data_IF_291435260669
#
_entry.id   IF_291435260669
#
_cell.length_a   1.000
_cell.length_b   1.000
_cell.length_c   1.000
_cell.angle_alpha   90.00
_cell.angle_beta   90.00
_cell.angle_gamma   90.00
#
_symmetry.space_group_name_H-M   'P 1'
#
loop_
_entity.id
_entity.type
_entity.pdbx_description
1 polymer ?
#
# COMPACT_ATOMS: atom_id res chain seq x y z
N UNK A 1 1.96 -17.08 -20.92
CA UNK A 1 0.05 -17.04 -20.95
C UNK A 1 0.60 -15.51 -20.34
N UNK A 2 0.01 -14.52 -21.41
CA UNK A 2 0.11 -13.14 -20.99
C UNK A 2 -1.12 -12.34 -20.41
N UNK A 3 -1.57 -12.07 -19.08
CA UNK A 3 -2.25 -11.53 -18.49
C UNK A 3 -3.19 -10.21 -18.95
N UNK A 4 -1.69 -9.55 -19.59
CA UNK A 4 -1.96 -8.54 -20.34
C UNK A 4 -3.13 -8.91 -21.26
N UNK A 5 -3.18 -9.30 -22.42
CA UNK A 5 -3.90 -9.79 -23.50
C UNK A 5 -5.25 -10.22 -22.37
N UNK A 6 -5.17 -10.39 -21.85
CA UNK A 6 -7.03 -10.87 -21.28
C UNK A 6 -6.98 -9.13 -20.43
N UNK A 7 -6.46 -8.58 -19.98
CA UNK A 7 -6.90 -7.40 -19.77
C UNK A 7 -6.52 -6.19 -20.89
N UNK A 8 -6.26 -6.57 -22.20
CA UNK A 8 -6.81 -5.21 -23.03
C UNK A 8 -7.97 -6.23 -23.60
N UNK A 9 -8.04 -7.20 -23.77
CA UNK A 9 -9.26 -7.73 -24.12
C UNK A 9 -10.19 -7.12 -23.37
N UNK A 10 -10.54 -7.54 -22.04
CA UNK A 10 -11.21 -7.17 -21.24
C UNK A 10 -11.87 -5.70 -21.29
N UNK A 11 -10.88 -4.65 -21.32
CA UNK A 11 -10.89 -3.45 -21.26
C UNK A 11 -11.63 -2.44 -22.47
N UNK A 12 -10.60 -3.23 -23.71
CA UNK A 12 -10.78 -2.85 -25.65
C UNK A 12 -11.80 -3.74 -26.59
N UNK A 13 -12.12 -4.60 -26.30
CA UNK A 13 -12.30 -5.72 -27.19
C UNK A 13 -13.68 -6.02 -26.75
N UNK A 14 -13.80 -6.41 -25.54
CA UNK A 14 -14.88 -7.31 -24.96
C UNK A 14 -16.06 -6.24 -25.07
N UNK A 15 -17.18 -7.39 -25.56
CA UNK A 15 -18.58 -6.79 -25.59
C UNK A 15 -19.20 -6.94 -24.82
N UNK A 16 -18.85 -7.82 -23.53
CA UNK A 16 -19.44 -8.67 -22.64
C UNK A 16 -20.29 -7.54 -21.58
N UNK A 17 -21.39 -7.39 -21.46
CA UNK A 17 -22.05 -6.11 -20.69
C UNK A 17 -22.07 -6.57 -18.96
N UNK A 18 -21.09 -6.38 -18.07
CA UNK A 18 -20.86 -6.69 -16.92
C UNK A 18 -22.12 -5.77 -16.40
N UNK A 19 -22.58 -6.54 -15.08
CA UNK A 19 -23.51 -5.97 -14.19
C UNK A 19 -23.37 -4.91 -13.31
N UNK A 20 -22.30 -4.64 -13.05
CA UNK A 20 -21.24 -3.19 -13.25
C UNK A 20 -19.99 -3.14 -13.16
N UNK A 21 -19.61 -1.71 -13.80
CA UNK A 21 -17.95 -1.78 -13.75
C UNK A 21 -16.77 -1.73 -13.27
N UNK A 22 -17.47 -1.83 -12.42
CA UNK A 22 -16.18 -2.08 -10.87
C UNK A 22 -15.98 -3.43 -10.84
N UNK A 23 -16.66 -5.02 -11.22
CA UNK A 23 -16.85 -6.03 -11.96
C UNK A 23 -15.37 -6.07 -12.68
N UNK A 24 -15.42 -5.53 -13.63
CA UNK A 24 -14.12 -5.40 -14.77
C UNK A 24 -12.47 -5.19 -14.05
N UNK A 25 -12.68 -3.70 -13.28
CA UNK A 25 -11.53 -3.36 -12.21
C UNK A 25 -11.51 -4.48 -11.24
N UNK A 26 -11.83 -5.18 -10.52
CA UNK A 26 -11.74 -5.64 -9.54
C UNK A 26 -11.13 -6.93 -10.18
N UNK A 27 -11.89 -7.40 -11.18
CA UNK A 27 -11.10 -8.55 -11.80
C UNK A 27 -9.78 -8.73 -12.66
N UNK A 28 -9.25 -7.31 -12.91
CA UNK A 28 -8.29 -7.25 -13.75
C UNK A 28 -6.90 -6.99 -12.69
N UNK A 29 -7.81 -6.23 -11.31
CA UNK A 29 -6.30 -6.17 -10.34
C UNK A 29 -6.05 -7.27 -10.04
N UNK A 30 -7.62 -8.29 -9.20
CA UNK A 30 -7.14 -9.74 -8.97
C UNK A 30 -5.93 -10.46 -9.79
N UNK A 31 -6.20 -10.31 -11.26
CA UNK A 31 -5.54 -10.90 -12.60
C UNK A 31 -4.09 -10.86 -12.25
N UNK A 32 -3.71 -9.54 -11.82
CA UNK A 32 -2.35 -8.93 -11.89
C UNK A 32 -1.67 -9.37 -11.10
N UNK A 33 -2.59 -9.28 -9.39
CA UNK A 33 -1.81 -9.31 -8.26
C UNK A 33 -1.77 -10.92 -8.25
N UNK A 34 -2.06 -12.01 -9.20
CA UNK A 34 -2.03 -13.56 -9.16
C UNK A 34 -0.91 -13.45 -10.11
N UNK A 35 -0.73 -13.24 -11.18
CA UNK A 35 0.43 -13.09 -12.29
C UNK A 35 1.47 -12.38 -11.61
N UNK A 36 1.81 -11.80 -10.73
CA UNK A 36 3.13 -11.01 -10.53
C UNK A 36 3.06 -11.60 -8.99
N UNK A 37 2.03 -12.12 -8.65
CA UNK A 37 3.10 -12.71 -7.12
C UNK A 37 2.56 -14.77 -6.87
N UNK A 38 1.79 -15.09 -7.95
CA UNK A 38 1.34 -16.20 -7.66
C UNK A 38 0.15 -16.73 -6.33
N UNK A 39 -0.48 -15.60 -6.06
CA UNK A 39 -1.28 -15.71 -5.35
C UNK A 39 -2.46 -16.55 -5.81
N UNK A 40 -2.58 -17.47 -4.78
CA UNK A 40 -4.05 -18.11 -4.66
C UNK A 40 -5.16 -17.70 -4.29
N UNK A 41 -6.02 -17.55 -4.77
CA UNK A 41 -7.75 -16.94 -4.71
C UNK A 41 -8.10 -16.48 -3.32
N UNK A 42 -8.02 -17.81 -2.77
CA UNK A 42 -8.11 -18.20 -0.80
C UNK A 42 -7.40 -16.77 -0.40
N UNK A 43 -6.10 -16.34 -0.38
CA UNK A 43 -5.17 -15.37 0.15
C UNK A 43 -6.15 -14.03 0.02
N UNK A 44 -6.90 -13.56 -1.14
CA UNK A 44 -7.27 -12.55 -1.25
C UNK A 44 -8.96 -12.28 -1.13
N UNK A 45 -9.51 -13.41 -1.44
CA UNK A 45 -11.08 -13.67 -1.12
C UNK A 45 -11.08 -14.82 -0.48
N UNK A 46 -12.78 -14.82 -0.54
CA UNK A 46 -13.10 -15.58 0.71
C UNK A 46 -13.19 -16.92 -0.02
N UNK A 47 -11.96 -18.09 0.70
CA UNK A 47 -11.67 -19.30 0.46
C UNK A 47 -12.55 -20.44 0.34
N UNK A 48 -12.85 -21.46 -0.19
CA UNK A 48 -14.13 -22.17 -0.56
C UNK A 48 -14.48 -22.98 1.25
N UNK A 49 -13.25 -23.26 1.90
CA UNK A 49 -12.98 -24.05 2.79
C UNK A 49 -13.15 -22.73 4.06
N UNK A 50 -13.62 -21.79 3.92
CA UNK A 50 -13.71 -21.10 4.95
C UNK A 50 -15.17 -20.06 4.33
N UNK A 51 -16.00 -20.81 3.68
CA UNK A 51 -17.25 -20.01 3.47
C UNK A 51 -18.25 -19.74 4.05
N UNK A 52 -19.15 -18.06 4.43
CA UNK A 52 -19.36 -17.46 5.40
C UNK A 52 -18.77 -16.69 6.31
N UNK A 53 -17.29 -16.69 5.95
CA UNK A 53 -16.46 -16.09 6.70
C UNK A 53 -16.64 -14.40 6.75
N UNK A 54 -16.43 -13.87 5.44
CA UNK A 54 -16.21 -12.64 4.77
C UNK A 54 -14.79 -12.36 4.49
N UNK A 55 -13.74 -13.56 5.20
CA UNK A 55 -12.36 -13.00 5.20
C UNK A 55 -11.92 -12.57 3.32
N UNK A 56 -11.26 -11.93 3.78
CA UNK A 56 -10.12 -11.78 2.59
C UNK A 56 -9.63 -10.36 2.26
N UNK A 57 -9.39 -9.52 1.46
CA UNK A 57 -8.79 -8.49 1.00
C UNK A 57 -9.18 -7.20 1.29
N UNK A 58 -9.02 -6.51 2.52
CA UNK A 58 -9.58 -5.44 2.94
C UNK A 58 -8.97 -4.12 2.57
N UNK A 59 -9.32 -2.57 2.89
CA UNK A 59 -8.70 -1.70 2.49
C UNK A 59 -7.48 -1.42 3.43
N UNK A 60 -7.86 -1.53 4.61
CA UNK A 60 -7.04 -1.80 5.50
C UNK A 60 -5.67 -2.85 5.73
N UNK A 61 -6.05 -3.58 4.45
CA UNK A 61 -4.90 -4.60 4.37
C UNK A 61 -3.61 -3.42 3.43
N UNK A 62 -4.17 -2.70 2.90
CA UNK A 62 -3.53 -1.80 2.07
C UNK A 62 -2.55 0.06 2.41
N UNK A 63 -1.32 -0.57 2.16
CA UNK A 63 -0.75 1.13 2.31
C UNK A 63 -0.61 1.31 0.55
N UNK A 64 -1.42 3.05 0.66
CA UNK A 64 -0.85 3.62 -0.46
C UNK A 64 0.13 4.67 -0.08
N UNK A 65 1.78 4.64 -0.73
CA UNK A 65 2.92 5.59 -0.47
C UNK A 65 2.99 6.13 -2.07
N UNK A 66 3.39 7.79 -2.13
CA UNK A 66 4.14 7.79 -2.89
C UNK A 66 5.56 8.25 -2.41
N UNK A 67 5.94 7.97 -3.56
CA UNK A 67 7.90 8.40 -2.76
C UNK A 67 8.71 8.31 -4.42
N UNK A 68 9.78 8.89 -4.11
CA UNK A 68 10.96 9.91 -5.41
C UNK A 68 11.45 8.39 -5.88
N UNK A 69 11.45 8.02 -7.00
CA UNK A 69 12.54 7.43 -7.62
C UNK A 69 12.94 7.96 -8.76
N UNK A 70 13.97 8.08 -8.80
CA UNK A 70 14.77 8.33 -10.11
C UNK A 70 14.83 9.95 -10.15
N UNK A 71 14.11 10.66 -9.70
CA UNK A 71 14.15 12.14 -9.38
C UNK A 71 12.47 12.49 -9.79
N UNK A 72 11.59 11.51 -9.59
CA UNK A 72 10.31 11.44 -10.09
C UNK A 72 9.16 10.50 -9.03
N UNK A 73 8.13 10.93 -8.53
CA UNK A 73 7.29 10.74 -7.63
C UNK A 73 6.25 9.79 -8.03
N UNK A 74 6.50 8.51 -7.65
CA UNK A 74 5.57 7.18 -8.22
C UNK A 74 4.74 6.66 -6.62
N UNK A 75 3.56 6.56 -7.18
CA UNK A 75 3.24 5.38 -6.34
C UNK A 75 3.39 3.98 -6.44
N UNK A 76 3.22 3.65 -4.72
CA UNK A 76 3.79 2.60 -4.41
C UNK A 76 2.43 2.47 -3.37
N UNK A 77 2.17 0.49 -4.20
CA UNK A 77 1.17 0.06 -2.84
C UNK A 77 1.50 -0.96 -2.14
N UNK A 78 1.79 -1.15 -0.56
CA UNK A 78 1.88 -2.38 -0.17
C UNK A 78 0.87 -2.95 0.30
N UNK A 79 0.94 -4.39 0.17
CA UNK A 79 -0.07 -5.49 0.65
C UNK A 79 0.06 -6.31 1.62
N UNK A 80 -0.66 -6.69 2.41
CA UNK A 80 -0.30 -7.04 3.80
C UNK A 80 -1.27 -8.40 3.76
N UNK A 81 -0.41 -9.54 2.93
CA UNK A 81 -1.75 -11.04 3.23
C UNK A 81 -1.91 -11.32 4.78
N UNK A 82 -3.18 -11.63 5.22
CA UNK A 82 -3.80 -12.13 6.10
C UNK A 82 -3.84 -13.50 6.44
N UNK A 83 -4.61 -14.03 4.97
CA UNK A 83 -5.50 -15.32 4.84
C UNK A 83 -4.39 -16.58 4.22
N UNK A 84 -2.72 -16.77 4.46
CA UNK A 84 -2.30 -17.27 3.42
C UNK A 84 -2.09 -18.51 4.51
N UNK A 85 -2.13 -19.55 3.28
CA UNK A 85 -2.77 -21.31 4.03
C UNK A 85 -1.15 -21.39 5.21
N UNK A 86 -2.05 -21.79 5.88
CA UNK A 86 -1.00 -22.50 7.43
C UNK A 86 -0.99 -21.17 8.13
N UNK A 87 -0.85 -20.08 7.67
CA UNK A 87 -0.30 -19.08 8.92
C UNK A 87 -1.59 -17.51 8.47
N UNK A 88 -2.88 -18.58 9.03
CA UNK A 88 -4.15 -17.57 8.80
C UNK A 88 -4.57 -16.42 10.00
N UNK A 89 -4.61 -15.92 9.78
CA UNK A 89 -4.55 -14.52 10.75
C UNK A 89 -3.78 -14.09 11.29
N UNK A 90 -2.29 -14.58 10.80
CA UNK A 90 -0.63 -14.46 11.38
C UNK A 90 -0.47 -13.12 10.87
N UNK A 91 0.05 -12.11 11.38
CA UNK A 91 0.47 -10.72 10.45
C UNK A 91 1.75 -11.03 10.40
N UNK A 92 2.68 -10.85 9.18
CA UNK A 92 3.86 -11.76 9.62
C UNK A 92 4.55 -10.72 8.09
N UNK A 93 5.53 -10.18 8.46
CA UNK A 93 6.50 -9.24 7.41
C UNK A 93 6.55 -9.65 6.77
N UNK A 94 6.95 -11.15 5.83
CA UNK A 94 7.10 -11.44 5.04
C UNK A 94 5.99 -11.83 3.73
N UNK A 95 4.75 -11.14 4.25
CA UNK A 95 3.38 -11.35 3.72
C UNK A 95 2.95 -10.11 2.89
N UNK A 96 4.49 -8.94 2.85
CA UNK A 96 3.72 -7.49 2.88
C UNK A 96 4.76 -7.81 1.24
N UNK A 97 3.94 -7.73 0.60
CA UNK A 97 3.89 -7.61 -0.96
C UNK A 97 4.25 -6.05 -0.98
N UNK A 98 4.83 -5.98 -2.61
CA UNK A 98 5.36 -4.85 -2.92
C UNK A 98 4.96 -4.11 -4.39
N UNK A 99 3.97 -3.64 -4.69
CA UNK A 99 3.43 -3.40 -5.93
C UNK A 99 3.73 -2.04 -5.92
N UNK A 100 4.00 -1.16 -6.98
CA UNK A 100 4.53 -0.17 -8.05
C UNK A 100 3.92 0.41 -9.22
N UNK A 101 3.85 1.64 -9.28
CA UNK A 101 2.98 2.18 -10.58
C UNK A 101 3.85 1.88 -12.11
N UNK A 102 3.27 1.45 -12.93
CA UNK A 102 3.90 1.45 -14.30
C UNK A 102 3.92 2.67 -15.02
N UNK A 103 5.39 2.65 -15.47
CA UNK A 103 5.33 4.34 -15.98
C UNK A 103 5.45 4.40 -17.60
N UNK A 104 5.27 3.09 -18.25
CA UNK A 104 5.26 2.76 -19.58
C UNK A 104 3.84 2.71 -19.98
N UNK A 105 3.40 3.52 -20.64
CA UNK A 105 2.46 4.12 -21.39
C UNK A 105 1.40 2.72 -21.99
N UNK A 106 2.36 1.86 -22.38
CA UNK A 106 1.47 1.06 -23.38
C UNK A 106 1.06 -0.17 -22.52
N UNK A 107 2.08 -0.06 -20.95
CA UNK A 107 1.86 -1.23 -20.10
C UNK A 107 0.50 -0.36 -18.69
N UNK A 108 0.24 0.52 -19.01
CA UNK A 108 -0.43 1.31 -18.03
C UNK A 108 -1.84 0.40 -17.68
N UNK A 109 -2.52 0.09 -18.55
CA UNK A 109 -3.60 -0.92 -18.30
C UNK A 109 -3.21 -2.51 -17.83
N UNK A 110 -2.20 -2.43 -17.07
CA UNK A 110 -1.53 -3.58 -16.52
C UNK A 110 -1.14 -3.11 -14.86
N UNK A 111 -1.05 -1.78 -14.93
CA UNK A 111 -0.56 -1.06 -13.54
C UNK A 111 -1.41 -1.68 -12.38
N UNK A 112 -0.77 -2.07 -11.28
CA UNK A 112 -1.64 -2.83 -9.87
C UNK A 112 -2.41 -2.01 -9.72
N UNK A 113 -1.46 -0.37 -9.20
CA UNK A 113 -1.24 0.73 -8.55
C UNK A 113 -3.02 1.60 -9.07
N UNK A 114 -2.57 1.18 -10.31
CA UNK A 114 -4.14 2.24 -11.27
C UNK A 114 -5.56 1.46 -10.53
N UNK A 115 -5.66 0.08 -11.11
CA UNK A 115 -6.71 -0.78 -10.65
C UNK A 115 -6.70 -0.33 -9.20
N UNK A 116 -6.33 -0.25 -8.21
CA UNK A 116 -6.18 -0.12 -6.45
C UNK A 116 -7.05 1.32 -6.17
N UNK A 117 -6.43 2.11 -6.85
CA UNK A 117 -6.81 3.25 -6.91
C UNK A 117 -8.13 3.56 -7.31
N UNK A 118 -8.10 3.10 -8.90
CA UNK A 118 -9.93 3.22 -9.18
C UNK A 118 -10.79 2.64 -8.26
N UNK A 119 -10.85 1.89 -7.73
CA UNK A 119 -11.84 0.56 -6.68
C UNK A 119 -11.60 1.41 -5.09
N UNK A 120 -10.93 2.20 -4.83
CA UNK A 120 -10.58 3.20 -3.49
C UNK A 120 -10.84 4.38 -4.22
N UNK A 121 -10.89 5.03 -4.78
CA UNK A 121 -11.01 6.28 -5.10
C UNK A 121 -12.63 6.24 -5.43
N UNK A 122 -13.19 5.11 -5.80
CA UNK A 122 -14.46 4.85 -6.35
C UNK A 122 -15.41 4.72 -4.65
N UNK A 123 -15.07 4.42 -3.63
CA UNK A 123 -15.44 4.15 -2.57
C UNK A 123 -15.19 4.92 -1.41
N UNK A 124 -14.40 6.05 -2.01
CA UNK A 124 -13.62 7.15 -1.12
C UNK A 124 -13.11 6.87 -0.36
N UNK A 125 -12.12 6.10 -0.54
CA UNK A 125 -11.45 5.26 0.98
C UNK A 125 -10.55 5.99 1.97
N UNK A 126 -9.73 7.43 0.71
CA UNK A 126 -8.29 8.46 1.83
C UNK A 126 -9.08 9.26 2.48
N UNK A 127 -8.35 9.56 3.12
CA UNK A 127 -9.08 10.74 3.91
C UNK A 127 -8.53 12.38 3.04
N UNK A 128 -7.31 12.39 1.98
CA UNK A 128 -6.82 13.45 2.01
C UNK A 128 -6.44 13.22 0.19
N UNK A 129 -6.61 11.91 0.14
CA UNK A 129 -6.74 11.83 -1.80
C UNK A 129 -7.97 11.54 -2.29
N UNK A 130 -8.11 12.33 -3.35
CA UNK A 130 -9.35 12.60 -4.43
C UNK A 130 -8.74 12.41 -5.77
N UNK A 131 -9.51 12.30 -6.69
CA UNK A 131 -9.95 11.87 -7.80
C UNK A 131 -9.22 13.99 -8.70
N UNK A 132 -9.46 15.00 -8.33
CA UNK A 132 -8.98 16.10 -8.79
C UNK A 132 -7.02 15.92 -7.92
N UNK A 133 -6.93 15.56 -6.94
CA UNK A 133 -5.68 15.92 -6.56
C UNK A 133 -4.96 14.70 -6.90
N UNK A 134 -5.01 13.83 -7.72
CA UNK A 134 -4.41 12.83 -7.96
C UNK A 134 -3.32 13.39 -8.77
N UNK A 135 -3.12 14.08 -9.32
CA UNK A 135 -2.08 14.71 -10.61
C UNK A 135 -1.18 15.77 -9.67
N UNK A 136 -1.52 16.40 -8.24
CA UNK A 136 -0.70 16.98 -7.89
C UNK A 136 0.51 15.89 -6.66
N UNK A 137 0.67 14.93 -6.85
CA UNK A 137 1.66 13.98 -6.40
C UNK A 137 2.61 14.53 -5.62
N UNK A 138 2.63 15.29 -5.15
CA UNK A 138 2.85 16.18 -3.81
C UNK A 138 3.69 15.35 -2.83
N UNK A 139 5.32 15.53 -2.21
CA UNK A 139 5.47 14.76 -1.05
C UNK A 139 6.11 15.92 -0.33
N UNK A 140 5.44 15.73 1.13
CA UNK A 140 5.51 16.83 2.14
C UNK A 140 7.58 16.90 2.39
N UNK A 141 7.25 18.38 2.16
CA UNK A 141 8.76 19.07 2.88
C UNK A 141 9.12 17.68 4.11
N UNK A 142 10.57 17.50 3.90
CA UNK A 142 11.45 16.68 5.13
C UNK A 142 11.07 15.68 5.48
N UNK A 143 10.34 14.65 4.48
CA UNK A 143 9.42 13.68 4.06
C UNK A 143 10.62 12.89 2.72
N UNK A 144 10.76 11.46 2.99
CA UNK A 144 10.98 11.02 2.01
C UNK A 144 9.63 9.98 1.12
N UNK A 145 8.39 10.29 1.83
CA UNK A 145 7.74 9.54 0.92
C UNK A 145 6.38 10.38 1.44
N UNK A 146 5.25 10.22 1.23
CA UNK A 146 4.03 10.63 1.15
C UNK A 146 3.34 9.15 1.48
N UNK A 147 2.55 8.70 2.72
CA UNK A 147 1.51 8.04 3.01
C UNK A 147 0.35 8.40 3.23
N UNK A 148 -0.91 7.74 2.03
CA UNK A 148 -1.77 8.03 2.15
C UNK A 148 -2.85 7.44 3.32
N UNK A 149 -3.44 8.43 4.01
CA UNK A 149 -3.81 7.74 5.49
C UNK A 149 -5.83 7.32 4.88
N UNK A 150 -6.10 6.19 5.44
CA UNK A 150 -7.53 5.37 4.88
C UNK A 150 -8.47 5.79 5.89
N UNK A 151 -9.77 6.05 5.87
CA UNK A 151 -10.52 6.37 6.76
C UNK A 151 -11.14 4.75 7.43
N UNK A 152 -11.18 5.12 8.62
CA UNK A 152 -11.23 4.69 9.64
C UNK A 152 -12.44 3.33 9.34
N UNK A 153 -13.89 4.46 9.21
CA UNK A 153 -14.55 3.06 8.64
C UNK A 153 -14.46 2.51 7.59
N UNK A 154 -13.23 2.53 6.93
CA UNK A 154 -13.15 2.13 4.97
C UNK A 154 -12.17 1.14 5.27
N UNK A 155 -11.64 0.68 6.86
CA UNK A 155 -10.41 -0.12 6.95
C UNK A 155 -11.04 -1.74 7.08
N UNK A 156 -12.44 -1.85 7.17
CA UNK A 156 -12.66 -3.20 7.22
C UNK A 156 -13.56 -3.57 5.87
N UNK A 157 -13.52 -2.44 5.38
CA UNK A 157 -14.30 -2.38 3.73
C UNK A 157 -13.67 -3.24 2.87
N UNK A 158 -13.84 -4.62 2.60
CA UNK A 158 -13.87 -5.52 1.45
C UNK A 158 -13.49 -4.91 0.04
N UNK A 159 -12.55 -4.96 -0.42
CA UNK A 159 -12.09 -4.44 -1.39
C UNK A 159 -12.66 -5.00 -3.23
N UNK A 160 -12.36 -6.54 -2.61
CA UNK A 160 -13.00 -7.17 -3.98
C UNK A 160 -14.65 -7.51 -3.87
N UNK A 161 -15.54 -7.16 -3.98
CA UNK A 161 -17.08 -7.22 -3.32
C UNK A 161 -18.05 -7.70 -4.51
N UNK A 162 -18.65 -8.62 -3.39
CA UNK A 162 -19.72 -9.40 -4.46
C UNK A 162 -20.96 -8.46 -5.03
N UNK A 163 -20.84 -9.16 -6.31
CA UNK A 163 -22.35 -8.35 -7.22
C UNK A 163 -23.28 -9.40 -7.19
N UNK A 164 -24.30 -9.98 -6.62
CA UNK A 164 -25.05 -10.78 -6.92
C UNK A 164 -26.57 -9.46 -7.13
N UNK A 165 -27.13 -10.05 -8.54
CA UNK A 165 -28.46 -8.56 -8.57
C UNK A 165 -29.37 -8.69 -7.82
N UNK A 166 -29.18 -8.93 -6.66
CA UNK A 166 -29.84 -8.32 -5.78
C UNK A 166 -29.12 -7.18 -4.48
N UNK A 167 -30.02 -6.03 -3.76
CA UNK A 167 -29.65 -5.14 -2.97
C UNK A 167 -28.95 -5.94 -1.92
N UNK A 168 -27.26 -5.93 -2.33
CA UNK A 168 -26.47 -6.97 -1.62
C UNK A 168 -25.98 -5.85 -0.16
N UNK A 169 -25.61 -6.97 0.89
CA UNK A 169 -25.32 -6.61 2.50
C UNK A 169 -23.59 -5.68 1.80
N UNK A 170 -24.09 -4.51 1.99
CA UNK A 170 -22.48 -3.49 1.85
C UNK A 170 -21.66 -4.51 2.97
N UNK A 171 -19.99 -4.62 1.70
CA UNK A 171 -19.18 -5.10 1.64
C UNK A 171 -18.53 -6.44 1.79
N UNK A 172 -19.55 -7.29 1.95
CA UNK A 172 -19.55 -8.89 1.40
C UNK A 172 -18.38 -9.41 0.52
N UNK A 173 -17.23 -10.50 0.48
CA UNK A 173 -16.11 -10.06 -0.37
C UNK A 173 -16.72 -11.08 -1.11
N UNK A 174 -15.85 -11.32 -2.53
CA UNK A 174 -16.03 -12.20 -3.45
C UNK A 174 -15.66 -13.51 -3.02
N UNK A 175 -17.01 -14.97 -2.99
CA UNK A 175 -15.99 -16.28 -2.94
C UNK A 175 -15.56 -16.37 -4.29
N UNK A 176 -14.36 -17.70 -3.48
CA UNK A 176 -13.27 -17.81 -4.53
C UNK A 176 -14.22 -18.38 -5.99
N UNK A 177 -15.71 -19.62 -5.35
CA UNK A 177 -16.12 -20.09 -6.47
C UNK A 177 -16.63 -18.81 -7.49
N UNK A 178 -17.45 -18.13 -7.40
CA UNK A 178 -17.74 -16.80 -7.92
C UNK A 178 -16.88 -16.32 -8.72
N UNK A 179 -15.44 -16.31 -8.18
CA UNK A 179 -14.36 -15.27 -8.97
C UNK A 179 -13.49 -16.59 -10.45
N UNK A 180 -13.61 -18.00 -9.67
CA UNK A 180 -13.52 -18.76 -10.67
C UNK A 180 -13.99 -19.15 -12.09
N UNK A 181 -15.31 -18.75 -11.64
CA UNK A 181 -16.16 -18.18 -12.33
C UNK A 181 -16.16 -17.14 -13.69
N UNK A 182 -15.80 -15.93 -13.02
CA UNK A 182 -15.69 -14.76 -13.44
C UNK A 182 -14.41 -15.34 -14.53
N UNK A 183 -13.17 -15.46 -14.15
CA UNK A 183 -12.07 -15.63 -14.78
C UNK A 183 -12.43 -17.05 -16.10
N UNK A 184 -13.17 -17.91 -15.13
CA UNK A 184 -13.20 -19.20 -16.45
C UNK A 184 -14.10 -18.25 -18.21
N UNK A 185 -14.84 -17.82 -17.58
CA UNK A 185 -16.09 -16.87 -18.57
C UNK A 185 -14.64 -16.16 -19.76
N UNK A 186 -14.16 -15.09 -18.67
CA UNK A 186 -13.12 -14.12 -19.54
C UNK A 186 -12.44 -15.22 -20.18
N UNK A 187 -12.03 -16.17 -19.59
CA UNK A 187 -11.11 -16.48 -20.76
C UNK A 187 -11.22 -17.63 -22.08
N UNK A 188 -12.72 -18.45 -22.14
CA UNK A 188 -13.52 -18.63 -23.03
C UNK A 188 -13.90 -17.65 -24.01
N UNK A 189 -13.96 -16.42 -23.44
CA UNK A 189 -14.87 -15.45 -24.38
C UNK A 189 -13.35 -14.46 -24.99
N UNK A 190 -12.18 -14.72 -24.48
CA UNK A 190 -11.08 -14.49 -24.84
C UNK A 190 -10.36 -15.14 -25.98
N UNK A 191 -11.09 -16.12 -25.90
CA UNK A 191 -10.41 -17.67 -27.38
C UNK A 191 -9.54 -18.25 -26.71
N UNK A 192 -9.60 -18.54 -25.50
CA UNK A 192 -8.67 -20.04 -24.86
C UNK A 192 -8.93 -21.34 -24.95
N UNK A 193 -8.79 -21.75 -25.46
CA UNK A 193 -9.07 -23.33 -25.97
C UNK A 193 -9.69 -23.81 -24.53
N UNK A 194 -8.34 -23.63 -23.58
CA UNK A 194 -8.50 -24.68 -22.68
C UNK A 194 -8.95 -23.58 -21.17
N UNK A 195 -9.48 -24.26 -20.30
CA UNK A 195 -10.03 -23.41 -19.15
C UNK A 195 -8.80 -22.54 -18.73
N UNK A 196 -9.37 -21.20 -18.16
CA UNK A 196 -8.36 -20.68 -17.54
C UNK A 196 -8.40 -20.91 -16.13
N UNK A 197 -7.36 -21.35 -15.18
CA UNK A 197 -7.50 -21.43 -13.67
C UNK A 197 -6.80 -20.22 -12.86
N UNK A 198 -7.02 -20.28 -12.11
CA UNK A 198 -6.14 -19.39 -10.40
C UNK A 198 -4.38 -20.11 -10.69
N UNK A 199 -4.85 -21.18 -10.96
CA UNK A 199 -3.34 -21.88 -10.88
C UNK A 199 -2.73 -21.89 -12.54
N UNK A 200 -3.11 -21.40 -13.35
CA UNK A 200 -1.92 -21.16 -14.51
C UNK A 200 -1.50 -19.90 -14.34
N UNK A 201 -2.05 -19.12 -13.60
CA UNK A 201 -1.15 -17.66 -13.57
C UNK A 201 -0.02 -18.03 -12.24
N UNK A 202 -0.59 -19.36 -11.10
CA UNK A 202 0.75 -19.31 -10.28
C UNK A 202 1.59 -19.89 -11.24
N UNK A 203 1.17 -20.90 -12.11
CA UNK A 203 2.34 -21.84 -12.84
C UNK A 203 3.19 -20.47 -13.79
N UNK A 204 2.22 -19.75 -14.18
CA UNK A 204 3.03 -18.83 -15.03
C UNK A 204 4.53 -18.02 -14.00
N UNK A 205 3.64 -17.66 -13.31
CA UNK A 205 4.66 -16.78 -12.47
C UNK A 205 5.99 -17.54 -11.65
N UNK A 206 5.46 -18.85 -11.21
CA UNK A 206 7.03 -19.89 -11.35
C UNK A 206 7.76 -20.05 -12.10
N UNK A 207 7.24 -20.71 -13.48
CA UNK A 207 8.27 -20.35 -14.73
C UNK A 207 9.04 -18.85 -15.00
N UNK A 208 7.86 -17.99 -14.49
CA UNK A 208 8.53 -16.00 -15.18
C UNK A 208 9.84 -15.81 -13.77
N UNK A 209 9.66 -16.54 -12.59
CA UNK A 209 10.92 -16.27 -11.56
C UNK A 209 11.73 -17.39 -11.83
N UNK A 210 11.59 -18.64 -12.37
CA UNK A 210 12.58 -19.60 -12.52
C UNK A 210 14.08 -19.14 -13.10
N UNK A 211 15.31 -19.24 -12.48
CA UNK A 211 16.68 -19.11 -12.31
C UNK A 211 16.85 -17.82 -12.26
N UNK A 212 15.78 -16.77 -12.15
CA UNK A 212 16.37 -15.47 -11.84
C UNK A 212 16.26 -15.40 -10.32
N UNK A 213 15.54 -15.99 -9.58
CA UNK A 213 15.70 -15.39 -8.05
C UNK A 213 16.34 -17.29 -7.80
N UNK A 214 16.70 -17.02 -6.20
CA UNK A 214 17.18 -18.28 -5.40
C UNK A 214 15.73 -18.98 -4.94
N UNK A 215 15.61 -20.37 -4.96
CA UNK A 215 15.14 -21.24 -4.06
C UNK A 215 14.60 -21.36 -2.90
N UNK A 216 15.51 -20.36 -1.76
CA UNK A 216 14.41 -19.87 -0.89
C UNK A 216 13.86 -18.54 -0.84
N UNK A 217 14.11 -17.67 -1.53
CA UNK A 217 12.91 -16.47 -2.08
C UNK A 217 12.01 -16.97 -3.31
N UNK A 218 12.16 -17.96 -3.71
CA UNK A 218 10.99 -18.75 -4.55
C UNK A 218 10.31 -19.59 -3.64
N UNK A 219 10.29 -19.89 -2.58
CA UNK A 219 9.39 -20.82 -1.95
C UNK A 219 8.55 -19.73 -0.43
N UNK A 220 9.54 -18.71 -0.50
CA UNK A 220 9.19 -17.62 0.23
C UNK A 220 7.81 -16.91 -0.62
N UNK A 221 8.07 -16.30 -1.47
CA UNK A 221 7.02 -16.02 -2.66
C UNK A 221 5.51 -17.17 -2.62
N UNK A 222 6.31 -18.30 -2.91
CA UNK A 222 4.87 -19.32 -3.36
C UNK A 222 4.46 -19.39 -1.85
N UNK A 223 4.62 -19.08 -0.73
CA UNK A 223 4.09 -19.44 0.48
C UNK A 223 4.36 -20.91 0.94
N UNK A 224 5.59 -21.34 0.70
CA UNK A 224 5.82 -22.76 0.77
C UNK A 224 6.54 -22.78 1.98
N UNK A 225 6.63 -23.87 2.59
CA UNK A 225 7.44 -23.88 4.09
C UNK A 225 8.92 -24.65 3.45
N UNK A 226 9.97 -24.00 4.28
CA UNK A 226 11.48 -24.36 4.15
C UNK A 226 11.86 -25.05 5.71
N UNK A 227 12.66 -25.93 5.81
CA UNK A 227 13.15 -26.58 6.94
C UNK A 227 14.24 -26.07 7.32
N UNK A 228 14.70 -24.80 6.93
CA UNK A 228 16.09 -24.08 7.14
C UNK A 228 16.33 -22.83 7.97
N UNK A 229 16.99 -22.67 9.12
CA UNK A 229 17.52 -21.83 10.01
C UNK A 229 17.69 -20.28 9.28
N UNK A 230 18.13 -20.41 7.82
CA UNK A 230 18.55 -19.28 7.48
C UNK A 230 17.22 -18.26 6.96
N UNK A 231 15.65 -18.44 7.19
CA UNK A 231 14.92 -17.57 6.73
C UNK A 231 14.86 -16.24 7.84
N UNK A 232 15.05 -16.43 9.08
CA UNK A 232 15.08 -15.12 9.80
C UNK A 232 16.03 -13.93 9.71
N UNK A 233 16.76 -14.06 8.40
CA UNK A 233 17.89 -13.11 7.91
C UNK A 233 17.31 -12.72 6.11
N UNK A 234 16.40 -13.02 6.16
CA UNK A 234 15.51 -12.55 4.45
C UNK A 234 15.07 -11.51 4.93
N UNK A 235 15.14 -10.15 4.12
CA UNK A 235 13.89 -9.28 4.19
C UNK A 235 12.46 -9.43 4.66
N UNK A 236 11.89 -8.79 5.54
CA UNK A 236 11.01 -8.94 5.50
C UNK A 236 9.63 -8.76 4.10
N UNK A 237 10.27 -7.57 3.80
CA UNK A 237 9.94 -7.07 2.05
C UNK A 237 9.99 -7.78 1.18
N UNK A 238 9.13 -9.07 0.18
CA UNK A 238 10.14 -9.27 -0.75
C UNK A 238 11.33 -8.19 -1.43
N UNK A 239 12.39 -8.88 -2.00
CA UNK A 239 13.59 -8.33 -1.99
C UNK A 239 13.88 -8.87 -3.57
N UNK A 240 12.32 -8.86 -4.20
CA UNK A 240 12.32 -9.53 -5.28
C UNK A 240 11.48 -8.37 -6.40
N UNK A 241 12.41 -7.64 -7.23
CA UNK A 241 10.90 -6.87 -8.58
C UNK A 241 9.94 -8.25 -9.50
N UNK A 242 9.38 -8.60 -8.27
CA UNK A 242 8.10 -9.45 -9.44
C UNK A 242 7.60 -9.21 -10.64
N UNK A 243 7.53 -7.67 -10.66
CA UNK A 243 6.84 -7.08 -11.99
C UNK A 243 7.05 -7.40 -12.99
N UNK A 244 8.96 -7.01 -12.84
CA UNK A 244 9.77 -7.17 -14.28
C UNK A 244 10.01 -8.73 -14.08
N UNK A 245 10.50 -9.55 -12.98
CA UNK A 245 11.32 -10.51 -13.08
C UNK A 245 9.68 -11.70 -14.15
N UNK A 246 8.24 -11.58 -13.91
CA UNK A 246 7.49 -12.63 -14.44
C UNK A 246 7.48 -11.93 -16.01
N UNK A 247 7.88 -10.72 -16.71
CA UNK A 247 8.51 -10.59 -18.22
C UNK A 247 9.94 -10.84 -18.54
N UNK A 248 10.37 -11.18 -17.77
CA UNK A 248 12.34 -11.69 -18.02
C UNK A 248 13.12 -10.50 -18.14
N UNK A 249 12.47 -9.57 -17.67
CA UNK A 249 13.18 -7.92 -17.17
C UNK A 249 14.13 -7.93 -16.24
N UNK A 250 15.04 -7.22 -16.37
CA UNK A 250 15.79 -7.02 -15.42
C UNK A 250 15.16 -6.34 -14.20
N UNK A 251 15.56 -6.86 -13.32
CA UNK A 251 14.93 -6.35 -11.94
C UNK A 251 15.63 -4.67 -11.36
N UNK A 252 14.61 -3.90 -10.95
CA UNK A 252 14.80 -2.54 -10.78
C UNK A 252 15.16 -2.67 -8.95
N UNK A 253 16.78 -3.13 -8.98
CA UNK A 253 17.40 -2.99 -7.67
C UNK A 253 17.54 -2.07 -6.99
N UNK A 254 17.25 -1.16 -7.35
CA UNK A 254 17.78 -0.08 -6.72
C UNK A 254 15.74 0.43 -6.00
N UNK A 255 15.27 0.52 -7.09
CA UNK A 255 13.66 0.60 -6.57
C UNK A 255 13.14 -0.19 -5.44
N UNK A 256 13.81 -1.54 -5.13
CA UNK A 256 13.59 -2.54 -4.61
C UNK A 256 14.15 -2.24 -3.23
N UNK A 257 15.16 -1.64 -3.18
CA UNK A 257 16.02 -1.37 -1.77
C UNK A 257 15.38 -0.14 -1.53
N UNK A 258 15.14 1.09 -2.16
CA UNK A 258 14.89 2.13 -1.55
C UNK A 258 13.12 1.74 -1.01
N UNK A 259 12.39 0.97 -1.93
CA UNK A 259 11.21 1.03 -1.32
C UNK A 259 11.03 -0.14 0.35
N UNK A 260 12.13 -1.03 0.27
CA UNK A 260 12.27 -1.95 1.48
C UNK A 260 12.75 -1.19 2.79
N UNK A 261 13.61 0.20 2.15
CA UNK A 261 14.33 0.62 2.92
C UNK A 261 13.74 1.30 4.61
N UNK A 262 13.99 1.14 5.50
CA UNK A 262 13.20 2.08 6.76
C UNK A 262 13.79 3.20 6.22
N UNK A 263 14.78 3.93 5.70
CA UNK A 263 15.05 5.57 5.30
C UNK A 263 13.88 5.82 4.43
N UNK A 264 13.22 5.18 3.31
CA UNK A 264 11.74 5.53 2.68
C UNK A 264 11.10 5.83 3.91
N UNK A 265 10.44 5.81 4.65
CA UNK A 265 9.60 6.36 6.09
C UNK A 265 10.32 7.47 6.40
N UNK A 266 11.26 7.92 6.35
CA UNK A 266 12.16 8.92 7.17
C UNK A 266 11.30 10.16 6.73
N UNK A 267 11.33 11.01 7.87
CA UNK A 267 10.39 12.72 8.09
C UNK A 267 11.30 13.14 8.92
N UNK A 268 11.75 14.40 8.54
CA UNK A 268 13.05 15.15 9.76
C UNK A 268 12.11 16.53 10.40
N UNK A 269 10.59 16.31 10.00
CA UNK A 269 9.99 17.31 11.20
C UNK A 269 9.44 16.69 11.68
N UNK A 270 9.54 14.59 11.90
CA UNK A 270 8.46 14.12 12.90
C UNK A 270 9.24 14.24 14.50
N UNK A 271 8.88 14.01 15.10
CA UNK A 271 9.09 14.33 16.69
C UNK A 271 10.75 13.44 17.25
N UNK A 272 11.25 13.96 17.22
CA UNK A 272 12.69 13.66 18.18
C UNK A 272 12.82 13.75 19.27
N UNK A 273 13.63 12.52 19.81
CA UNK A 273 14.05 13.00 21.10
C UNK A 273 14.55 13.92 21.42
N UNK A 274 14.35 14.45 23.04
CA UNK A 274 15.59 15.38 23.15
C UNK A 274 16.62 16.10 23.15
N UNK A 275 17.52 14.72 23.37
CA UNK A 275 18.93 14.09 22.85
C UNK A 275 19.13 14.52 21.65
N UNK A 276 18.41 14.01 21.07
CA UNK A 276 18.65 14.82 19.49
C UNK A 276 18.17 15.87 19.15
N UNK A 277 18.11 16.78 19.71
CA UNK A 277 18.47 17.87 19.27
C UNK A 277 18.90 18.37 20.33
N UNK A 278 20.31 18.95 19.62
CA UNK A 278 21.48 19.81 20.00
C UNK A 278 21.17 21.21 20.94
N UNK A 279 20.12 21.29 21.59
CA UNK A 279 19.50 22.69 22.94
C UNK A 279 18.48 22.50 23.25
N UNK A 280 17.90 20.93 23.53
CA UNK A 280 16.68 21.00 23.99
C UNK A 280 16.79 20.39 25.19
N UNK A 281 16.28 20.86 26.57
CA UNK A 281 16.29 20.49 27.55
C UNK A 281 15.13 19.20 27.81
N UNK A 282 15.21 18.36 28.38
CA UNK A 282 14.49 17.19 28.61
C UNK A 282 13.26 17.80 28.99
N UNK A 283 11.74 16.80 28.18
CA UNK A 283 10.52 17.61 28.35
C UNK A 283 10.30 17.04 30.21
N UNK A 284 9.71 18.13 30.81
CA UNK A 284 8.89 17.77 32.37
C UNK A 284 8.43 16.73 32.08
N UNK A 285 8.36 15.65 33.77
CA UNK A 285 7.84 14.48 34.12
C UNK A 285 6.89 14.89 35.13
N UNK A 286 5.84 14.59 35.87
CA UNK A 286 5.27 15.39 36.79
C UNK A 286 5.24 13.78 37.64
N UNK A 287 5.18 13.49 39.16
CA UNK A 287 5.07 12.73 40.11
C UNK A 287 4.14 11.57 39.57
N UNK A 288 3.00 12.22 39.40
CA UNK A 288 1.93 11.36 38.94
C UNK A 288 2.20 10.41 37.81
N UNK A 289 2.87 10.83 37.02
CA UNK A 289 2.73 10.11 35.82
C UNK A 289 4.20 8.98 36.19
N UNK A 290 4.96 9.47 37.08
CA UNK A 290 6.06 8.67 37.31
C UNK A 290 5.63 7.44 38.47
N UNK A 291 4.31 7.30 38.97
CA UNK A 291 3.69 7.03 40.02
C UNK A 291 2.81 5.83 38.98
N UNK A 292 2.36 6.05 38.15
CA UNK A 292 1.30 6.04 37.35
C UNK A 292 2.51 4.21 36.73
N UNK A 293 3.52 5.17 36.22
CA UNK A 293 4.48 4.06 35.65
C UNK A 293 5.24 3.07 36.35
N UNK A 294 5.12 3.66 37.80
CA UNK A 294 5.70 2.51 38.58
C UNK A 294 4.80 1.47 39.12
N UNK A 295 3.82 1.76 39.00
CA UNK A 295 2.64 0.77 38.63
C UNK A 295 2.78 -0.38 38.15
N UNK A 296 3.44 -0.48 36.75
CA UNK A 296 3.58 -0.97 35.49
C UNK A 296 5.06 -1.85 35.84
N UNK A 297 5.85 -0.71 36.40
CA UNK A 297 7.36 -1.55 36.50
C UNK A 297 7.62 -1.00 37.99
N UNK A 298 7.18 -1.57 39.20
CA UNK A 298 7.50 -1.64 40.41
C UNK A 298 8.82 -1.62 40.85
N UNK A 299 9.81 -2.63 40.22
CA UNK A 299 11.14 -2.87 40.59
C UNK A 299 11.75 -1.62 39.96
N UNK A 300 11.68 -0.85 39.12
CA UNK A 300 12.48 0.30 38.47
C UNK A 300 12.97 1.57 39.27
N UNK A 301 13.64 2.04 38.63
CA UNK A 301 14.32 3.14 40.04
C UNK A 301 13.53 4.53 38.95
N UNK A 302 13.55 5.33 39.93
CA UNK A 302 12.23 6.87 39.24
C UNK A 302 13.10 7.62 38.28
N UNK A 303 14.42 7.67 38.35
CA UNK A 303 15.14 8.11 36.88
C UNK A 303 15.07 6.87 35.33
N UNK A 304 14.53 5.67 35.48
CA UNK A 304 14.26 4.71 34.58
C UNK A 304 12.83 4.92 34.48
N UNK A 305 12.52 5.15 35.07
CA UNK A 305 10.72 5.64 35.44
C UNK A 305 10.31 6.81 34.69
N UNK A 306 11.08 7.87 34.74
CA UNK A 306 11.34 9.41 34.06
C UNK A 306 11.31 8.68 32.73
N UNK A 307 12.60 8.05 32.01
CA UNK A 307 12.85 7.92 31.05
C UNK A 307 11.65 6.88 30.37
N UNK A 308 11.11 6.31 30.74
CA UNK A 308 10.13 5.73 30.22
C UNK A 308 9.03 6.66 29.84
N UNK A 309 8.23 7.16 30.64
CA UNK A 309 7.50 8.25 30.83
C UNK A 309 7.70 9.03 29.41
N UNK A 310 8.78 9.78 29.02
CA UNK A 310 9.70 10.37 28.12
C UNK A 310 9.26 9.61 26.90
N UNK A 311 10.25 8.91 27.09
CA UNK A 311 9.43 7.31 25.50
C UNK A 311 8.24 7.66 25.35
N UNK A 312 7.21 7.17 26.15
CA UNK A 312 5.99 7.02 25.84
C UNK A 312 5.47 8.22 25.12
N UNK A 313 5.97 9.51 25.83
CA UNK A 313 5.04 11.05 25.41
C UNK A 313 5.85 11.53 24.01
N UNK A 314 7.03 10.58 23.72
CA UNK A 314 7.87 10.66 22.33
C UNK A 314 6.71 9.85 21.63
N UNK A 315 6.88 8.49 21.77
CA UNK A 315 5.94 7.52 21.00
C UNK A 315 4.53 7.84 20.70
N UNK A 316 3.68 8.78 21.47
CA UNK A 316 2.61 9.12 21.77
C UNK A 316 2.18 10.40 20.58
N UNK A 317 3.55 11.19 20.26
CA UNK A 317 3.74 12.51 19.67
C UNK A 317 3.76 11.49 17.94
N UNK A 318 4.64 10.54 18.06
CA UNK A 318 4.95 10.70 17.05
C UNK A 318 3.90 9.73 16.26
N UNK A 319 2.98 8.91 16.98
CA UNK A 319 1.97 8.30 16.37
C UNK A 319 0.96 9.27 15.79
N UNK A 320 0.71 10.45 16.68
CA UNK A 320 -0.15 11.47 16.42
C UNK A 320 0.44 12.29 15.06
N UNK A 321 1.65 12.84 14.83
CA UNK A 321 2.43 13.12 13.65
C UNK A 321 1.97 12.20 12.60
N UNK A 322 1.79 10.71 12.64
CA UNK A 322 1.93 10.20 10.90
C UNK A 322 0.36 9.62 10.96
N UNK A 323 -0.20 9.98 12.29
CA UNK A 323 -1.74 9.75 11.96
C UNK A 323 -2.85 10.78 11.29
N UNK A 324 -2.19 11.56 11.73
CA UNK A 324 -3.22 13.02 12.37
C UNK A 324 -2.50 14.26 10.98
N UNK A 325 -1.37 14.42 10.42
CA UNK A 325 -1.13 15.85 9.76
C UNK A 325 -1.55 15.50 8.00
N UNK A 326 -2.15 16.30 7.98
CA UNK A 326 -1.76 17.21 6.35
C UNK A 326 -0.55 18.17 6.35
N UNK A 327 0.55 17.35 5.50
CA UNK A 327 1.72 18.01 5.58
C UNK A 327 1.75 19.64 4.90
N UNK A 328 2.11 20.53 5.53
CA UNK A 328 2.60 21.91 4.56
C UNK A 328 3.25 21.58 3.72
N UNK A 329 2.58 21.97 2.23
CA UNK A 329 3.67 21.87 1.04
C UNK A 329 4.24 22.78 0.67
N UNK A 330 5.51 22.47 -0.40
CA UNK A 330 6.27 23.79 -0.65
C UNK A 330 5.66 25.00 -1.41
N UNK A 331 4.40 24.37 -2.07
CA UNK A 331 3.56 25.71 -2.76
C UNK A 331 2.52 26.40 -1.61
N UNK A 332 2.54 25.64 -0.77
CA UNK A 332 1.73 26.65 0.38
C UNK A 332 2.23 27.87 1.18
N UNK A 333 4.02 27.74 1.15
CA UNK A 333 4.86 28.38 1.70
C UNK A 333 5.55 29.50 0.88
N UNK A 334 4.89 29.53 -0.62
CA UNK A 334 5.21 30.49 -1.71
C UNK A 334 4.47 31.75 -1.80
N UNK A 335 2.93 31.36 -1.46
CA UNK A 335 1.92 32.73 -1.23
C UNK A 335 2.29 33.31 -0.33
N UNK A 336 2.44 33.19 0.68
CA UNK A 336 2.61 34.34 2.07
C UNK A 336 3.77 35.23 1.89
N UNK A 337 4.68 35.44 0.29
CA UNK A 337 5.74 36.01 0.41
C UNK A 337 5.92 37.43 -0.16
N UNK A 338 4.41 37.83 -0.36
CA UNK A 338 4.22 39.05 -1.32
C UNK A 338 4.38 40.11 -0.21
N UNK A 339 5.47 40.48 0.01
CA UNK A 339 5.36 42.11 0.41
C UNK A 339 4.21 42.75 0.31
N UNK A 340 3.56 43.56 1.70
CA UNK A 340 2.25 44.28 1.45
C UNK A 340 2.88 45.46 1.13
N UNK A 341 2.83 45.74 0.12
CA UNK A 341 3.38 47.47 -0.74
C UNK A 341 2.46 48.16 -0.56
N UNK A 342 2.88 48.99 0.68
CA UNK A 342 1.62 50.01 1.28
C UNK A 342 1.90 50.94 0.30
N UNK A 343 0.16 51.66 -0.14
CA UNK A 343 0.08 52.36 -1.02
C UNK A 343 0.53 53.73 -0.36
N UNK A 344 1.73 54.48 -1.11
CA UNK A 344 2.78 55.52 -1.30
C UNK A 344 0.90 56.73 -1.12
N UNK A 345 0.70 57.29 -0.62
CA UNK A 345 -0.07 58.79 -0.57
C UNK A 345 0.73 59.81 -1.90
N UNK A 346 0.31 60.10 -2.69
CA UNK A 346 0.66 61.09 -3.45
C UNK A 346 1.11 62.72 -2.68
N UNK A 347 2.05 63.29 -2.73
CA UNK A 347 2.59 64.64 -2.05
C UNK A 347 1.86 65.47 -3.13
N UNK A 348 1.75 66.50 -2.75
CA UNK A 348 0.68 67.50 -3.23
C UNK A 348 1.95 68.70 -3.93
N UNK A 349 1.40 68.94 -5.32
CA UNK A 349 2.89 69.41 -6.35
C UNK A 349 2.59 70.83 -5.97
N UNK A 350 3.74 71.31 -4.94
CA UNK A 350 3.70 72.89 -5.36
C UNK A 350 4.61 73.40 -6.51
N UNK A 351 3.60 74.62 -7.71
CA UNK A 351 4.56 75.39 -8.12
C UNK A 351 5.85 74.94 -9.11
N UNK A 352 5.36 75.20 -10.62
CA UNK A 352 5.77 76.89 -11.19
C UNK A 352 4.78 76.45 -12.26
#
# INVERSE_FOLDING_TARGET
MYVEDMIFFGLACDEYSHAHPRLIVQNHFCLIIMAVYGLRPGEFVEAGNHRGSGEGLAYGDMELSLHYHKGVPRYQLRMQLRYRKRYRGELRDQDNLLLYEETHVSRRAFCPVVHFLALALADDVFTELSLPHLQERKIPIGSNSHRFAIKEDKKDLSILRMFTGRPHRKGQIVAASSFYHQILELGRRCGYEKPISAYCFRRGFQNGIDGHISAAKQRQLMGHASDKTGQSYIAPTVAVDTQRAIRGEAQDREYIELASSIANTRDLTAPISHLGRMAAHPPLVTEDEIKEMATKFPKSPNRELARRVRKAKLNRARRLHFDTSPQETLGDLIVDNRPRVGRIQPTPSRHL
#
